data_IF_247684915772
#
_entry.id   IF_247684915772
#
_cell.length_a   1.000
_cell.length_b   1.000
_cell.length_c   1.000
_cell.angle_alpha   90.00
_cell.angle_beta   90.00
_cell.angle_gamma   90.00
#
_symmetry.space_group_name_H-M   'P 1'
#
loop_
_entity.id
_entity.type
_entity.pdbx_description
1 polymer ?
#
# COMPACT_ATOMS: atom_id res chain seq x y z
N UNK A 1 37.87 -24.51 -10.43
CA UNK A 1 36.71 -25.59 -9.91
C UNK A 1 35.74 -25.04 -9.99
N UNK A 2 34.63 -25.55 -10.62
CA UNK A 2 33.12 -25.58 -10.79
C UNK A 2 32.00 -24.60 -11.46
N UNK A 3 31.94 -24.15 -12.01
CA UNK A 3 30.58 -23.37 -12.13
C UNK A 3 29.42 -23.44 -11.27
N UNK A 4 28.30 -22.29 -11.04
CA UNK A 4 26.85 -22.36 -10.56
C UNK A 4 26.47 -21.22 -10.89
N UNK A 5 26.22 -21.15 -12.16
CA UNK A 5 24.99 -20.60 -12.64
C UNK A 5 24.02 -20.95 -12.35
N UNK A 6 23.17 -20.03 -11.17
CA UNK A 6 21.43 -20.30 -10.73
C UNK A 6 21.04 -19.47 -11.92
N UNK A 7 20.52 -20.40 -12.68
CA UNK A 7 19.61 -19.81 -13.68
C UNK A 7 18.06 -19.95 -12.50
N UNK A 8 17.72 -18.46 -12.26
CA UNK A 8 16.45 -18.35 -11.97
C UNK A 8 15.25 -17.84 -13.21
N UNK A 9 15.15 -18.91 -13.86
CA UNK A 9 14.04 -18.84 -14.30
C UNK A 9 12.85 -18.40 -13.70
N UNK A 10 12.81 -17.25 -13.45
CA UNK A 10 10.73 -16.64 -12.91
C UNK A 10 10.17 -17.23 -14.61
N UNK A 11 9.30 -18.46 -14.88
CA UNK A 11 8.38 -18.48 -15.48
C UNK A 11 7.38 -18.79 -13.84
N UNK A 12 6.46 -17.83 -14.09
CA UNK A 12 5.18 -18.54 -13.70
C UNK A 12 4.09 -17.17 -13.87
N UNK A 13 3.16 -17.55 -14.43
CA UNK A 13 1.89 -16.33 -14.33
C UNK A 13 1.32 -15.88 -15.59
N UNK A 14 1.58 -15.51 -16.47
CA UNK A 14 0.37 -14.81 -17.14
C UNK A 14 -1.14 -15.55 -16.84
N UNK A 15 -1.31 -14.58 -15.55
CA UNK A 15 -2.48 -14.52 -14.91
C UNK A 15 -3.22 -13.54 -15.62
N UNK A 16 -4.18 -13.67 -16.65
CA UNK A 16 -5.37 -13.10 -17.01
C UNK A 16 -6.29 -12.81 -15.84
N UNK A 17 -5.76 -12.07 -14.90
CA UNK A 17 -6.70 -11.69 -13.29
C UNK A 17 -6.67 -10.12 -13.89
N UNK A 18 -8.27 -9.66 -13.40
CA UNK A 18 -8.21 -8.52 -13.22
C UNK A 18 -7.05 -7.84 -12.26
N UNK A 19 -5.65 -7.27 -12.83
CA UNK A 19 -4.49 -7.17 -11.54
C UNK A 19 -5.14 -6.43 -10.71
N UNK A 20 -5.39 -6.75 -9.03
CA UNK A 20 -5.62 -6.35 -7.87
C UNK A 20 -4.39 -5.44 -8.04
N UNK A 21 -4.09 -3.98 -7.53
CA UNK A 21 -3.45 -3.22 -7.60
C UNK A 21 -3.27 -2.98 -6.10
N UNK A 22 -2.27 -3.51 -5.39
CA UNK A 22 -1.56 -2.91 -4.45
C UNK A 22 -1.25 -1.14 -3.98
N UNK A 23 -1.75 -0.54 -3.05
CA UNK A 23 -1.24 0.98 -3.35
C UNK A 23 -1.34 0.98 -1.97
N UNK A 24 -0.10 1.90 -1.73
CA UNK A 24 0.19 2.32 -0.01
C UNK A 24 -0.12 4.26 -0.26
N UNK A 25 -1.04 4.35 0.81
CA UNK A 25 -0.99 5.81 1.42
C UNK A 25 -0.18 5.93 2.54
N UNK A 26 -0.21 7.18 2.65
CA UNK A 26 0.49 7.53 3.96
C UNK A 26 -0.52 9.34 4.10
N UNK A 27 -0.20 9.19 5.34
CA UNK A 27 -0.80 10.19 5.90
C UNK A 27 0.19 12.38 5.19
N UNK A 28 1.14 12.09 4.45
CA UNK A 28 1.86 12.87 3.86
C UNK A 28 2.08 14.03 4.49
N UNK A 29 1.84 15.74 4.32
CA UNK A 29 2.13 16.59 4.75
C UNK A 29 0.73 16.72 5.70
N UNK A 30 -0.08 16.08 6.25
CA UNK A 30 -1.13 16.12 7.08
C UNK A 30 -0.37 15.58 8.10
N UNK A 31 -0.06 16.41 8.90
CA UNK A 31 0.25 16.15 10.57
C UNK A 31 -1.07 15.34 11.37
N UNK A 32 -0.67 14.25 11.45
CA UNK A 32 -1.57 13.67 12.52
C UNK A 32 -1.26 14.11 14.11
N UNK A 33 -2.60 14.72 14.51
CA UNK A 33 -2.19 15.10 16.06
C UNK A 33 -2.13 13.94 17.29
N UNK A 34 -2.82 12.92 16.13
CA UNK A 34 -2.87 11.51 17.16
C UNK A 34 -2.67 10.17 15.61
N UNK A 35 -2.02 9.00 16.86
CA UNK A 35 -2.32 8.40 15.89
C UNK A 35 -3.14 7.64 14.53
N UNK A 36 -4.13 7.69 14.91
CA UNK A 36 -5.74 7.84 14.63
C UNK A 36 -5.88 8.25 13.33
N UNK A 37 -5.61 9.31 13.48
CA UNK A 37 -6.34 10.75 12.36
C UNK A 37 -4.63 10.55 11.48
N UNK A 38 -3.49 9.99 11.82
CA UNK A 38 -2.58 10.12 10.81
C UNK A 38 -2.91 8.61 10.01
N UNK A 39 -3.07 7.51 10.81
CA UNK A 39 -4.03 6.38 10.54
C UNK A 39 -5.10 6.71 9.33
N UNK A 40 -6.08 7.41 9.50
CA UNK A 40 -7.37 8.11 8.57
C UNK A 40 -6.90 8.44 7.58
N UNK A 41 -5.84 9.78 7.53
CA UNK A 41 -5.57 10.78 6.18
C UNK A 41 -4.34 10.11 5.55
N UNK A 42 -3.81 8.54 6.04
CA UNK A 42 -3.39 7.36 5.36
C UNK A 42 -4.29 6.86 4.36
N UNK A 43 -5.16 6.36 4.79
CA UNK A 43 -6.29 5.91 4.57
C UNK A 43 -7.30 6.67 3.56
N UNK A 44 -7.30 7.74 3.39
CA UNK A 44 -7.90 8.81 2.56
C UNK A 44 -7.43 8.58 1.49
N UNK A 45 -5.65 8.96 1.56
CA UNK A 45 -4.65 8.89 0.73
C UNK A 45 -4.69 7.80 -0.71
N UNK A 46 -5.20 6.52 -0.25
CA UNK A 46 -5.66 5.86 -0.85
C UNK A 46 -6.76 5.52 -1.52
N UNK A 47 -7.65 6.11 -0.92
CA UNK A 47 -8.98 6.19 -1.77
C UNK A 47 -9.10 7.56 -2.74
N UNK A 48 -8.36 8.45 -2.92
CA UNK A 48 -7.55 9.26 -3.84
C UNK A 48 -6.98 8.59 -4.78
N UNK A 49 -6.21 7.51 -4.16
CA UNK A 49 -5.26 6.76 -5.42
C UNK A 49 -5.77 5.99 -6.65
N UNK A 50 -7.07 5.83 -5.96
CA UNK A 50 -8.05 4.52 -6.91
C UNK A 50 -8.89 5.62 -8.36
N UNK A 51 -8.87 4.43 -9.37
CA UNK A 51 -9.17 5.13 -10.15
C UNK A 51 -10.84 5.21 -10.00
N UNK A 52 -11.84 5.17 -11.15
CA UNK A 52 -13.21 5.43 -11.27
C UNK A 52 -13.89 3.98 -11.18
N UNK A 53 -12.89 3.06 -11.57
CA UNK A 53 -13.76 1.38 -11.96
C UNK A 53 -12.50 0.51 -10.57
N UNK A 54 -12.12 1.43 -9.59
CA UNK A 54 -11.25 0.48 -8.41
C UNK A 54 -12.23 0.61 -7.43
N UNK A 55 -12.34 -0.58 -6.50
CA UNK A 55 -12.66 -0.27 -4.53
C UNK A 55 -11.61 -0.92 -3.84
N UNK A 56 -11.53 -0.40 -3.02
CA UNK A 56 -10.67 -1.19 -1.62
C UNK A 56 -11.28 -2.30 -1.36
N UNK A 57 -11.13 -3.71 -1.85
CA UNK A 57 -10.52 -4.81 -1.46
C UNK A 57 -10.02 -4.95 0.47
N UNK A 58 -9.09 -4.65 0.61
CA UNK A 58 -8.81 -4.73 2.22
C UNK A 58 -7.54 -4.10 2.25
N UNK A 59 -7.81 -3.18 3.48
CA UNK A 59 -6.75 -2.70 3.97
C UNK A 59 -6.07 -3.51 4.96
N UNK A 60 -4.53 -3.09 4.90
CA UNK A 60 -3.64 -3.45 5.67
C UNK A 60 -3.80 -2.85 7.52
N UNK A 61 -2.89 -3.38 8.01
CA UNK A 61 -2.76 -2.32 9.65
C UNK A 61 -2.42 -1.19 9.13
N UNK A 62 -2.54 -0.44 9.60
CA UNK A 62 -1.61 1.07 9.84
C UNK A 62 -0.22 0.95 10.58
N UNK A 63 0.79 1.24 9.84
CA UNK A 63 1.96 1.46 10.18
C UNK A 63 2.09 2.99 10.83
N UNK A 64 2.16 3.09 11.79
CA UNK A 64 2.30 4.39 12.76
C UNK A 64 4.00 4.23 13.78
N UNK A 65 4.54 5.65 13.19
CA UNK A 65 5.51 6.46 14.42
C UNK A 65 5.36 7.59 14.91
N UNK A 66 5.74 7.58 15.43
CA UNK A 66 5.69 9.26 16.30
C UNK A 66 7.61 10.23 15.97
N UNK A 67 7.28 11.17 15.36
CA UNK A 67 8.84 11.44 15.45
C UNK A 67 9.24 12.26 16.79
N UNK A 68 10.51 12.94 16.95
CA UNK A 68 10.67 13.21 18.18
C UNK A 68 10.18 14.47 18.86
N UNK A 69 9.43 15.00 17.22
CA UNK A 69 8.21 16.27 17.41
C UNK A 69 6.88 16.42 18.14
N UNK A 70 6.77 14.96 18.20
CA UNK A 70 5.15 14.37 18.36
C UNK A 70 4.48 14.17 17.58
N UNK A 71 5.25 14.38 16.22
CA UNK A 71 4.10 14.24 14.77
C UNK A 71 3.96 12.80 14.52
N UNK A 72 2.54 12.20 14.27
CA UNK A 72 2.68 10.98 13.80
C UNK A 72 2.74 11.09 12.16
N UNK A 73 3.45 10.15 12.07
CA UNK A 73 3.29 9.20 10.61
C UNK A 73 2.88 8.38 10.42
N UNK A 74 2.07 7.80 9.25
CA UNK A 74 1.54 6.43 9.58
C UNK A 74 1.55 5.80 7.42
N UNK A 75 1.65 4.86 7.74
CA UNK A 75 1.56 4.81 6.39
C UNK A 75 0.52 3.03 6.23
N UNK A 76 -0.25 3.15 5.59
CA UNK A 76 -1.17 1.89 5.06
C UNK A 76 -0.94 1.46 3.39
N UNK A 77 -0.96 0.13 3.36
CA UNK A 77 -1.23 -0.30 2.06
C UNK A 77 -2.53 -1.13 1.60
N UNK A 78 -3.37 -1.17 0.58
CA UNK A 78 -4.83 -1.51 0.91
C UNK A 78 -4.35 -1.97 -0.83
N UNK A 79 -5.57 -3.47 -0.86
CA UNK A 79 -5.43 -4.02 -2.03
C UNK A 79 -6.46 -3.21 -2.78
N UNK A 80 -6.36 -2.70 -4.29
CA UNK A 80 -7.77 -2.10 -4.60
C UNK A 80 -8.08 -2.99 -5.85
N UNK A 81 -9.17 -3.81 -6.00
CA UNK A 81 -10.03 -4.38 -6.96
C UNK A 81 -10.68 -3.56 -8.07
N UNK A 82 -10.59 -3.97 -9.24
CA UNK A 82 -11.81 -3.67 -10.22
C UNK A 82 -13.13 -4.00 -10.34
N UNK A 83 -13.93 -3.44 -10.14
CA UNK A 83 -15.38 -3.39 -10.06
C UNK A 83 -15.99 -3.16 -10.95
N UNK A 84 -16.54 -3.97 -11.75
CA UNK A 84 -17.15 -4.16 -13.38
C UNK A 84 -18.00 -2.96 -13.32
#
# INVERSE_FOLDING_TARGET
MMNYILAAILMLASANALADREVSGTNGNKKGNSEAEACAAAKEDILDKRTYNEQVAKYMPCECKQNEKGNWSCTVSATLQKVR
#
